data_IF_481704923922
#
_entry.id   IF_481704923922
#
_cell.length_a   1.000
_cell.length_b   1.000
_cell.length_c   1.000
_cell.angle_alpha   90.00
_cell.angle_beta   90.00
_cell.angle_gamma   90.00
#
_symmetry.space_group_name_H-M   'P 1'
#
loop_
_entity.id
_entity.type
_entity.pdbx_description
1 polymer ?
#
# COMPACT_ATOMS: atom_id res chain seq x y z
N UNK A 1 14.54 25.17 -7.74
CA UNK A 1 15.90 24.11 -7.38
C UNK A 1 15.49 25.05 -5.80
N UNK A 2 15.27 24.29 -4.47
CA UNK A 2 15.42 24.38 -3.44
C UNK A 2 16.51 24.07 -2.61
N UNK A 3 17.42 24.77 -1.46
CA UNK A 3 18.47 24.26 -0.93
C UNK A 3 18.18 24.38 0.54
N UNK A 4 18.85 23.60 1.31
CA UNK A 4 18.59 23.71 2.61
C UNK A 4 19.80 23.59 3.38
N UNK A 5 20.22 23.91 4.31
CA UNK A 5 21.49 23.66 5.40
C UNK A 5 20.93 22.48 5.87
N UNK A 6 21.77 21.59 6.40
CA UNK A 6 21.54 19.92 6.99
C UNK A 6 22.60 19.56 7.88
N UNK A 7 22.82 19.34 9.08
CA UNK A 7 23.70 18.77 10.09
C UNK A 7 23.96 17.30 9.41
N UNK A 8 25.24 16.41 9.55
CA UNK A 8 24.92 15.07 9.41
C UNK A 8 25.30 14.71 10.90
N UNK A 9 23.95 13.80 10.65
CA UNK A 9 23.88 13.05 12.25
C UNK A 9 25.11 11.78 12.68
N UNK A 10 25.12 11.85 13.75
CA UNK A 10 26.73 10.52 13.82
C UNK A 10 26.32 9.69 14.71
N UNK A 11 26.10 8.50 14.65
CA UNK A 11 25.51 7.44 15.65
C UNK A 11 26.50 6.68 15.69
N UNK A 12 26.39 5.79 16.98
CA UNK A 12 27.06 4.74 17.31
C UNK A 12 26.79 3.66 16.31
N UNK A 13 27.16 2.47 16.13
CA UNK A 13 26.71 1.39 15.25
C UNK A 13 26.56 0.40 16.46
N UNK A 14 25.50 -0.24 15.93
CA UNK A 14 24.82 -1.17 17.08
C UNK A 14 25.64 -2.89 17.45
N UNK A 15 25.53 -3.92 17.73
CA UNK A 15 25.71 -5.11 17.72
C UNK A 15 27.44 -5.50 17.47
N UNK A 16 27.27 -6.45 16.39
CA UNK A 16 28.57 -7.41 16.44
C UNK A 16 29.46 -6.48 15.49
N UNK A 17 29.67 -4.81 15.30
CA UNK A 17 30.07 -3.93 14.64
C UNK A 17 31.72 -3.31 15.03
N UNK A 18 32.70 -3.22 14.38
CA UNK A 18 34.16 -3.35 14.62
C UNK A 18 34.01 -2.09 15.32
N UNK A 19 35.00 -2.20 16.90
CA UNK A 19 35.07 -1.17 17.93
C UNK A 19 35.12 0.11 17.39
N UNK A 20 34.87 0.96 16.10
CA UNK A 20 34.99 2.42 15.86
C UNK A 20 34.16 2.49 14.30
N UNK A 21 32.96 1.91 14.49
CA UNK A 21 31.97 1.83 13.35
C UNK A 21 31.03 2.38 13.42
N UNK A 22 30.58 3.75 12.90
CA UNK A 22 29.56 4.65 13.31
C UNK A 22 28.49 4.48 12.41
N UNK A 23 27.12 5.27 12.36
CA UNK A 23 26.17 5.48 11.17
C UNK A 23 25.99 6.51 11.31
N UNK A 24 25.80 7.01 9.62
CA UNK A 24 25.80 8.32 9.40
C UNK A 24 24.31 8.60 8.59
N UNK A 25 23.19 9.82 9.10
CA UNK A 25 22.02 9.47 8.60
C UNK A 25 21.78 11.18 8.62
N UNK A 26 21.26 11.66 7.27
CA UNK A 26 20.46 13.07 7.11
C UNK A 26 19.14 13.06 7.15
N UNK A 27 18.78 14.30 7.73
CA UNK A 27 17.31 14.05 7.60
C UNK A 27 16.72 14.99 6.29
N UNK A 28 15.95 14.19 5.65
CA UNK A 28 15.39 15.30 4.37
C UNK A 28 13.83 15.45 4.68
N UNK A 29 14.32 16.42 4.02
CA UNK A 29 12.52 17.52 4.88
C UNK A 29 11.29 16.63 4.05
N UNK A 30 9.87 16.66 5.05
CA UNK A 30 9.26 15.80 4.84
C UNK A 30 8.66 16.09 3.24
N UNK A 31 8.18 18.26 2.89
CA UNK A 31 7.84 18.44 1.55
C UNK A 31 8.86 18.10 0.57
N UNK A 32 9.74 17.65 0.43
CA UNK A 32 10.68 16.52 -0.30
C UNK A 32 10.29 15.28 -0.73
N UNK A 33 10.25 14.61 0.34
CA UNK A 33 9.66 13.09 0.73
C UNK A 33 8.31 13.01 0.01
N UNK A 34 7.67 13.76 0.33
CA UNK A 34 6.37 14.08 -0.29
C UNK A 34 6.13 14.15 -2.17
N UNK A 35 7.05 15.34 -2.37
CA UNK A 35 6.90 15.73 -3.59
C UNK A 35 7.78 14.51 -4.54
N UNK A 36 8.92 13.80 -4.07
CA UNK A 36 9.20 12.70 -4.64
C UNK A 36 8.45 11.33 -4.75
N UNK A 37 7.29 11.60 -3.99
CA UNK A 37 6.39 10.37 -3.78
C UNK A 37 6.88 9.18 -2.56
N UNK A 38 8.17 9.56 -1.87
CA UNK A 38 8.41 8.41 -1.08
C UNK A 38 7.44 8.33 -0.03
N UNK A 39 7.31 6.99 -0.36
CA UNK A 39 6.10 6.68 1.13
C UNK A 39 6.54 5.69 2.09
N UNK A 40 6.47 5.25 3.23
CA UNK A 40 6.57 3.71 4.34
C UNK A 40 6.89 2.88 3.28
N UNK A 41 6.51 3.00 2.13
CA UNK A 41 6.36 1.63 1.25
C UNK A 41 6.77 1.65 0.44
N UNK A 42 6.78 2.95 -0.28
CA UNK A 42 7.73 3.02 -1.23
C UNK A 42 8.91 4.24 -1.12
N UNK A 43 9.86 3.58 -0.07
CA UNK A 43 10.37 3.95 0.62
C UNK A 43 12.33 4.22 0.06
N UNK A 44 12.21 3.40 -1.24
CA UNK A 44 13.39 2.68 -2.19
C UNK A 44 13.88 4.03 -2.86
N UNK A 45 15.40 4.26 -2.45
CA UNK A 45 15.77 5.36 -3.27
C UNK A 45 16.99 5.12 -3.69
N UNK A 46 17.60 6.13 -4.94
CA UNK A 46 18.49 5.86 -5.48
C UNK A 46 19.89 6.76 -4.96
N UNK A 47 20.80 6.17 -4.58
CA UNK A 47 22.50 7.41 -4.07
C UNK A 47 22.98 7.16 -5.09
N UNK A 48 23.80 8.15 -5.32
CA UNK A 48 25.04 8.45 -6.25
C UNK A 48 26.10 9.28 -5.51
N UNK A 49 27.15 8.64 -5.69
CA UNK A 49 28.34 9.96 -4.83
C UNK A 49 29.08 10.09 -6.18
N UNK A 50 29.94 11.29 -6.58
CA UNK A 50 30.49 11.71 -7.73
C UNK A 50 31.90 12.03 -7.17
N UNK A 51 32.56 11.86 -5.88
CA UNK A 51 33.65 12.67 -5.26
C UNK A 51 33.58 14.00 -4.18
N UNK A 52 32.43 14.28 -5.07
CA UNK A 52 31.66 15.66 -4.40
C UNK A 52 30.59 15.68 -3.76
N UNK A 53 29.80 15.42 -4.56
CA UNK A 53 28.30 15.55 -4.27
C UNK A 53 27.31 13.91 -4.77
N UNK A 54 26.88 13.94 -3.22
CA UNK A 54 25.46 12.87 -2.87
C UNK A 54 24.37 13.47 -3.78
N UNK A 55 23.81 12.37 -4.84
CA UNK A 55 22.43 12.86 -5.44
C UNK A 55 21.26 11.70 -5.01
N UNK A 56 20.26 12.47 -4.46
CA UNK A 56 19.07 11.44 -3.87
C UNK A 56 18.32 11.45 -5.27
N UNK A 57 17.83 10.39 -6.11
CA UNK A 57 16.67 10.08 -6.84
C UNK A 57 15.70 9.31 -6.85
N UNK A 58 14.99 9.19 -7.42
CA UNK A 58 13.71 8.44 -7.33
C UNK A 58 14.10 7.16 -8.39
N UNK A 59 14.73 6.20 -8.09
CA UNK A 59 15.06 5.01 -9.23
C UNK A 59 14.32 4.85 -10.51
N UNK A 60 14.75 5.46 -11.56
CA UNK A 60 13.91 5.07 -12.72
C UNK A 60 13.37 4.55 -13.09
N UNK A 61 13.27 3.12 -12.13
CA UNK A 61 12.24 1.51 -12.13
C UNK A 61 12.87 1.12 -10.56
N UNK A 62 12.00 2.11 -9.97
CA UNK A 62 11.36 1.19 -8.66
C UNK A 62 11.51 -0.21 -8.83
N UNK A 63 12.04 -1.40 -9.21
CA UNK A 63 11.31 -2.60 -8.91
C UNK A 63 9.24 -2.64 -8.01
N UNK A 64 8.79 -1.88 -8.41
CA UNK A 64 7.36 -1.84 -8.39
C UNK A 64 7.02 -2.77 -9.67
N UNK A 65 6.80 -4.28 -9.92
CA UNK A 65 6.68 -5.12 -10.82
C UNK A 65 5.32 -4.29 -11.23
N UNK A 66 5.24 -3.34 -12.25
CA UNK A 66 3.76 -3.04 -13.00
C UNK A 66 3.43 -4.50 -13.01
N UNK A 67 2.88 -5.04 -12.72
CA UNK A 67 2.01 -6.53 -13.32
C UNK A 67 0.98 -5.72 -14.41
N UNK A 68 1.12 -6.75 -15.55
CA UNK A 68 -0.08 -6.12 -16.11
C UNK A 68 -1.33 -6.21 -15.50
N UNK A 69 -2.61 -6.15 -15.62
CA UNK A 69 -3.52 -6.48 -15.18
C UNK A 69 -3.79 -7.93 -15.51
N UNK A 70 -4.64 -8.43 -14.62
CA UNK A 70 -4.70 -9.85 -15.02
C UNK A 70 -6.19 -10.25 -15.77
N UNK A 71 -5.97 -11.32 -16.32
CA UNK A 71 -7.29 -11.50 -17.33
C UNK A 71 -8.67 -11.30 -15.78
N UNK A 72 -9.79 -10.77 -15.95
CA UNK A 72 -10.89 -11.28 -15.37
C UNK A 72 -11.23 -12.54 -15.11
N UNK A 73 -10.93 -13.42 -15.34
CA UNK A 73 -10.63 -15.29 -14.59
C UNK A 73 -10.72 -15.18 -13.22
N UNK A 74 -8.84 -14.23 -13.42
CA UNK A 74 -7.84 -14.55 -12.32
C UNK A 74 -8.79 -14.25 -11.25
N UNK A 75 -8.70 -12.15 -11.65
CA UNK A 75 -9.07 -11.40 -10.95
C UNK A 75 -10.38 -11.85 -10.39
N UNK A 76 -11.50 -12.36 -10.50
CA UNK A 76 -12.82 -12.79 -10.29
C UNK A 76 -12.46 -14.00 -9.29
N UNK A 77 -11.85 -15.57 -9.84
CA UNK A 77 -11.32 -16.35 -8.83
C UNK A 77 -10.95 -15.74 -7.21
N UNK A 78 -9.70 -15.09 -7.73
CA UNK A 78 -9.32 -14.28 -6.37
C UNK A 78 -10.14 -13.21 -5.67
N UNK A 79 -11.22 -12.54 -5.87
CA UNK A 79 -12.25 -12.27 -5.67
C UNK A 79 -13.13 -12.42 -4.71
N UNK A 80 -13.63 -14.46 -5.20
CA UNK A 80 -14.94 -15.02 -4.76
C UNK A 80 -14.43 -15.65 -3.34
N UNK A 81 -12.84 -15.55 -3.56
CA UNK A 81 -11.84 -16.90 -2.60
C UNK A 81 -11.91 -15.71 -1.05
N UNK A 82 -11.53 -14.59 -1.53
CA UNK A 82 -11.06 -13.28 -0.32
C UNK A 82 -12.51 -12.80 -0.06
N UNK A 83 -13.65 -12.51 -1.02
CA UNK A 83 -15.08 -12.65 -0.06
C UNK A 83 -15.90 -13.59 0.91
N UNK A 84 -15.10 -14.68 0.73
CA UNK A 84 -16.07 -15.98 1.39
C UNK A 84 -14.56 -15.78 2.60
N UNK A 85 -13.39 -15.97 2.63
CA UNK A 85 -12.54 -15.72 3.43
C UNK A 85 -13.23 -14.50 4.50
N UNK A 86 -13.44 -13.59 4.06
CA UNK A 86 -13.40 -12.15 4.96
C UNK A 86 -15.40 -12.38 5.66
N UNK A 87 -16.19 -13.05 4.70
CA UNK A 87 -17.64 -13.40 5.48
C UNK A 87 -17.12 -14.30 6.10
N UNK A 88 -16.77 -15.51 6.27
CA UNK A 88 -16.48 -16.31 7.27
C UNK A 88 -15.13 -15.79 8.39
N UNK A 89 -14.84 -14.76 8.62
CA UNK A 89 -13.93 -14.33 9.32
C UNK A 89 -13.79 -14.43 10.82
N UNK A 90 -14.93 -14.81 11.49
CA UNK A 90 -14.81 -15.82 13.08
C UNK A 90 -14.58 -17.21 13.02
N UNK A 91 -14.27 -17.52 11.86
CA UNK A 91 -13.66 -18.92 11.71
C UNK A 91 -12.52 -19.09 10.96
N UNK A 92 -11.87 -18.21 10.85
CA UNK A 92 -10.89 -18.04 9.64
C UNK A 92 -9.59 -17.34 10.40
N UNK A 93 -8.45 -18.40 10.70
CA UNK A 93 -7.47 -17.66 11.34
C UNK A 93 -6.98 -16.07 11.08
N UNK A 94 -6.96 -15.13 11.84
CA UNK A 94 -6.42 -13.80 11.62
C UNK A 94 -5.04 -13.52 10.97
N UNK A 95 -3.89 -14.61 10.93
CA UNK A 95 -3.24 -14.34 10.18
C UNK A 95 -2.93 -15.08 8.62
N UNK A 96 -4.05 -15.50 8.08
CA UNK A 96 -4.68 -15.06 6.31
C UNK A 96 -4.81 -13.74 5.94
N UNK A 97 -5.38 -12.66 6.99
CA UNK A 97 -6.07 -11.28 6.99
C UNK A 97 -4.52 -10.41 7.07
N UNK A 98 -3.74 -10.65 7.45
CA UNK A 98 -2.34 -10.22 8.21
C UNK A 98 -1.15 -10.41 7.27
N UNK A 99 -0.88 -11.28 7.08
CA UNK A 99 -0.04 -12.23 6.39
C UNK A 99 0.46 -11.25 4.81
N UNK A 100 0.84 -10.84 4.29
CA UNK A 100 1.17 -9.87 3.13
C UNK A 100 1.46 -10.88 2.19
N UNK A 101 2.05 -12.67 1.99
CA UNK A 101 1.69 -13.07 1.30
C UNK A 101 0.69 -13.77 0.61
N UNK A 102 -0.90 -13.26 1.17
CA UNK A 102 -2.10 -13.97 1.11
C UNK A 102 -2.47 -12.89 0.46
N UNK A 103 -3.33 -11.83 1.01
CA UNK A 103 -3.83 -10.81 0.21
C UNK A 103 -2.77 -9.81 -0.41
N UNK A 104 -1.99 -9.17 0.23
CA UNK A 104 -1.08 -8.11 -0.99
C UNK A 104 -0.27 -8.20 -1.68
N UNK A 105 0.31 -9.76 -1.85
CA UNK A 105 1.35 -10.25 -2.42
C UNK A 105 0.14 -10.52 -3.93
N UNK A 106 -1.05 -11.57 -3.41
CA UNK A 106 -2.17 -11.91 -4.44
C UNK A 106 -2.67 -10.82 -5.26
N UNK A 107 -3.02 -9.66 -4.58
CA UNK A 107 -3.32 -8.15 -5.17
C UNK A 107 -2.30 -7.76 -6.29
N UNK A 108 -0.69 -7.64 -6.07
CA UNK A 108 -0.04 -6.93 -6.49
C UNK A 108 0.35 -8.13 -7.64
N UNK A 109 -0.06 -9.57 -7.37
CA UNK A 109 0.22 -10.51 -8.26
C UNK A 109 -1.10 -10.11 -9.45
N UNK A 110 -2.00 -10.05 -9.39
CA UNK A 110 -3.44 -9.69 -10.00
C UNK A 110 -2.56 -8.40 -11.09
N UNK A 111 -1.73 -7.07 -10.57
CA UNK A 111 -1.47 -5.84 -11.54
C UNK A 111 -2.56 -4.99 -10.56
N UNK A 112 -3.36 -4.78 -9.26
CA UNK A 112 -3.39 -3.82 -8.50
C UNK A 112 -2.02 -2.93 -7.79
N UNK A 113 -2.56 -1.97 -7.34
CA UNK A 113 -1.53 -1.06 -7.25
C UNK A 113 -2.15 -0.59 -5.99
N UNK A 114 -1.07 -0.64 -4.62
CA UNK A 114 -1.12 -0.25 -3.55
C UNK A 114 -1.17 1.35 -3.55
N UNK A 115 -1.59 2.44 -3.78
CA UNK A 115 -2.03 3.82 -4.29
C UNK A 115 -2.36 4.99 -3.29
N UNK A 116 -1.95 4.04 -2.02
CA UNK A 116 -2.82 4.74 -0.59
C UNK A 116 -3.91 5.19 -0.48
N UNK A 117 -5.00 5.06 -1.88
CA UNK A 117 -6.37 5.42 -1.80
C UNK A 117 -6.36 6.77 -2.98
N UNK A 118 -5.72 7.16 -2.99
CA UNK A 118 -4.95 8.66 -4.16
C UNK A 118 -6.13 8.32 -5.06
N UNK A 119 -6.36 7.55 -5.94
CA UNK A 119 -7.28 6.96 -7.44
C UNK A 119 -8.84 7.05 -6.91
N UNK A 120 -8.99 6.27 -5.76
CA UNK A 120 -10.11 6.50 -4.87
C UNK A 120 -10.98 7.72 -4.42
N UNK A 121 -9.57 8.37 -4.06
CA UNK A 121 -10.39 10.14 -3.37
C UNK A 121 -10.09 10.91 -4.78
N UNK A 122 -9.91 10.78 -5.71
CA UNK A 122 -9.99 11.46 -6.79
C UNK A 122 -11.35 11.25 -7.09
N UNK A 123 -11.36 10.24 -7.60
CA UNK A 123 -13.06 9.53 -8.05
C UNK A 123 -14.24 9.98 -7.09
N UNK A 124 -13.59 9.39 -5.61
CA UNK A 124 -14.92 9.85 -4.76
C UNK A 124 -14.30 10.96 -3.81
N UNK A 125 -14.26 12.55 -3.82
CA UNK A 125 -13.70 13.43 -2.88
C UNK A 125 -14.11 13.33 -1.39
N UNK A 126 -15.43 13.37 -1.42
CA UNK A 126 -16.24 13.04 -0.20
C UNK A 126 -16.67 12.01 0.26
N UNK A 127 -16.02 10.64 0.10
CA UNK A 127 -15.97 9.78 1.09
C UNK A 127 -14.84 9.58 1.60
N UNK A 128 -14.52 8.83 2.35
CA UNK A 128 -13.61 7.96 3.10
C UNK A 128 -13.75 6.69 3.26
N UNK A 129 -12.82 6.34 2.52
CA UNK A 129 -12.45 5.11 1.73
C UNK A 129 -12.68 3.84 2.49
N UNK A 130 -12.21 4.16 4.16
CA UNK A 130 -12.62 3.09 5.12
C UNK A 130 -13.57 3.51 6.27
N UNK A 131 -14.87 3.94 5.88
CA UNK A 131 -15.77 4.10 6.26
C UNK A 131 -17.08 3.51 5.57
N UNK A 132 -17.38 2.22 6.26
CA UNK A 132 -17.92 0.97 5.99
C UNK A 132 -19.72 1.88 5.22
N UNK A 133 -20.20 2.53 6.21
CA UNK A 133 -21.49 3.03 5.70
C UNK A 133 -21.92 4.22 4.67
N UNK A 134 -20.54 5.12 4.35
CA UNK A 134 -19.84 5.85 3.30
C UNK A 134 -20.11 4.62 2.00
N UNK A 135 -18.91 3.55 2.03
CA UNK A 135 -18.87 2.33 1.37
C UNK A 135 -19.97 1.89 0.54
N UNK A 136 -21.16 1.75 1.57
CA UNK A 136 -22.42 1.08 1.26
C UNK A 136 -23.36 1.73 0.39
N UNK A 137 -22.71 2.86 0.10
CA UNK A 137 -22.99 4.04 -0.75
C UNK A 137 -22.88 4.06 -1.75
N UNK A 138 -21.54 3.81 -2.25
CA UNK A 138 -20.84 3.86 -3.36
C UNK A 138 -20.56 2.54 -4.19
N UNK A 139 -20.16 1.70 -3.18
CA UNK A 139 -19.82 0.16 -4.08
C UNK A 139 -20.18 0.08 -5.50
N UNK A 140 -21.62 0.16 -5.51
CA UNK A 140 -22.35 -0.27 -6.49
C UNK A 140 -22.22 0.67 -7.79
N UNK A 141 -21.45 2.06 -7.64
CA UNK A 141 -20.88 2.84 -8.65
C UNK A 141 -19.98 2.73 -8.86
N UNK A 142 -18.80 2.04 -8.81
CA UNK A 142 -17.67 1.41 -9.20
C UNK A 142 -17.89 0.65 -10.22
N UNK A 143 -17.71 0.98 -11.64
CA UNK A 143 -17.23 0.37 -13.03
C UNK A 143 -16.24 0.02 -13.05
N UNK A 144 -14.96 0.27 -12.39
CA UNK A 144 -13.98 0.35 -13.30
C UNK A 144 -12.83 -0.67 -12.08
N UNK A 145 -12.69 -1.98 -12.77
CA UNK A 145 -12.17 -3.15 -12.09
C UNK A 145 -10.40 -2.38 -11.41
N UNK A 146 -9.37 -1.65 -12.15
CA UNK A 146 -8.16 -1.25 -11.50
C UNK A 146 -9.00 -0.24 -10.19
N UNK A 147 -9.50 0.37 -10.13
CA UNK A 147 -10.06 1.58 -8.97
C UNK A 147 -10.53 1.01 -8.12
N UNK A 148 -11.24 -0.01 -8.17
CA UNK A 148 -11.92 -1.07 -7.36
C UNK A 148 -10.60 -1.84 -6.59
N UNK A 149 -10.12 -2.43 -7.81
CA UNK A 149 -8.78 -3.36 -6.88
C UNK A 149 -7.59 -2.52 -6.21
N UNK A 150 -7.21 -1.43 -6.30
CA UNK A 150 -6.20 -0.42 -6.02
C UNK A 150 -7.06 -0.11 -4.45
N UNK A 151 -8.26 0.25 -4.78
CA UNK A 151 -9.09 0.89 -3.56
C UNK A 151 -9.04 -0.50 -2.33
N UNK A 152 -9.22 -1.49 -2.92
CA UNK A 152 -9.01 -2.70 -1.77
C UNK A 152 -7.80 -3.13 -1.18
N UNK A 153 -6.59 -3.13 -1.61
CA UNK A 153 -5.39 -3.00 -1.94
C UNK A 153 -4.94 -2.08 -0.52
N UNK A 154 -5.18 -0.69 -1.06
CA UNK A 154 -4.53 0.45 -0.34
C UNK A 154 -5.66 0.07 1.36
N UNK A 155 -7.17 -0.16 1.37
CA UNK A 155 -7.59 -0.39 2.59
C UNK A 155 -7.03 -1.30 3.33
N UNK A 156 -6.58 -2.80 2.48
CA UNK A 156 -6.11 -3.93 3.11
C UNK A 156 -4.93 -3.71 3.97
N UNK A 157 -4.00 -2.51 3.38
CA UNK A 157 -2.26 -2.25 3.71
C UNK A 157 -2.97 -1.35 5.09
N UNK A 158 -4.16 -0.10 5.04
CA UNK A 158 -4.22 0.75 5.95
C UNK A 158 -4.43 -0.58 7.46
N UNK A 159 -5.39 -0.99 7.34
CA UNK A 159 -5.41 -1.99 8.26
C UNK A 159 -4.31 -2.62 8.90
N UNK A 160 -3.49 -3.18 8.01
CA UNK A 160 -2.50 -3.88 8.49
C UNK A 160 -0.80 -3.44 9.07
N UNK A 161 -0.91 -2.23 8.43
CA UNK A 161 0.48 -1.77 8.57
C UNK A 161 -0.14 -0.14 9.84
N UNK A 162 -1.40 0.40 9.63
CA UNK A 162 -1.55 1.84 10.29
C UNK A 162 -2.29 1.87 10.76
N UNK A 163 -3.50 0.96 11.12
CA UNK A 163 -4.56 0.90 12.40
C UNK A 163 -4.78 0.87 13.80
N UNK A 164 -3.67 0.17 13.99
CA UNK A 164 -3.07 -0.77 15.41
C UNK A 164 -3.79 -0.98 15.86
N UNK A 165 -5.13 -1.16 15.32
CA UNK A 165 -6.57 -1.96 16.30
C UNK A 165 -7.15 -2.84 15.52
N UNK A 166 -7.32 -4.17 16.14
CA UNK A 166 -7.54 -5.04 15.36
C UNK A 166 -9.02 -4.42 14.60
N UNK A 167 -9.20 -5.25 13.38
CA UNK A 167 -10.57 -5.21 12.93
C UNK A 167 -11.88 -5.38 13.52
N UNK A 168 -12.98 -4.33 13.10
CA UNK A 168 -14.20 -5.11 13.99
C UNK A 168 -15.07 -5.35 12.70
N UNK A 169 -16.75 -5.69 13.08
CA UNK A 169 -16.84 -6.41 12.50
C UNK A 169 -17.72 -5.83 10.58
N UNK A 170 -17.69 -3.94 11.34
CA UNK A 170 -18.12 -3.30 9.93
C UNK A 170 -16.53 -3.32 8.88
N UNK A 171 -15.59 -3.44 9.40
CA UNK A 171 -14.03 -3.68 8.28
C UNK A 171 -14.12 -5.04 7.67
N UNK A 172 -14.85 -5.95 8.03
CA UNK A 172 -14.93 -7.28 7.83
C UNK A 172 -16.01 -6.91 6.62
N UNK A 173 -17.44 -6.47 6.82
CA UNK A 173 -18.03 -6.47 6.11
C UNK A 173 -17.92 -5.49 5.05
N UNK A 174 -16.61 -4.58 5.28
CA UNK A 174 -16.31 -3.39 4.23
C UNK A 174 -15.95 -4.32 2.91
N UNK A 175 -14.64 -5.02 3.56
CA UNK A 175 -13.95 -6.12 2.36
C UNK A 175 -14.80 -7.44 1.63
N UNK A 176 -15.83 -7.70 2.39
CA UNK A 176 -16.91 -8.65 1.76
C UNK A 176 -17.85 -7.82 0.86
N UNK A 177 -18.14 -6.49 0.92
CA UNK A 177 -18.59 -6.09 -0.16
C UNK A 177 -18.06 -5.63 -0.85
N UNK A 178 -16.63 -4.98 -0.75
CA UNK A 178 -15.86 -4.29 -2.06
C UNK A 178 -15.51 -5.94 -3.06
N UNK A 179 -14.89 -7.00 -2.37
CA UNK A 179 -14.80 -8.55 -2.93
C UNK A 179 -15.55 -8.93 -3.68
N UNK A 180 -16.88 -8.66 -3.58
CA UNK A 180 -18.13 -9.22 -3.95
C UNK A 180 -18.66 -8.24 -5.29
N UNK A 181 -18.22 -7.19 -5.27
CA UNK A 181 -18.25 -6.42 -6.36
C UNK A 181 -17.20 -6.43 -7.22
N UNK A 182 -15.92 -6.35 -6.82
CA UNK A 182 -15.10 -6.75 -7.72
C UNK A 182 -15.05 -8.32 -8.57
N UNK A 183 -15.74 -9.16 -8.09
CA UNK A 183 -16.14 -10.87 -8.56
C UNK A 183 -17.11 -10.52 -9.54
N UNK A 184 -18.46 -9.34 -9.12
CA UNK A 184 -19.16 -8.59 -10.51
C UNK A 184 -18.89 -8.41 -11.44
N UNK A 185 -18.01 -7.57 -11.25
CA UNK A 185 -17.27 -6.28 -12.86
C UNK A 185 -16.20 -7.21 -13.61
N UNK A 186 -15.73 -8.95 -12.65
CA UNK A 186 -14.80 -9.82 -13.32
C UNK A 186 -15.49 -10.99 -14.03
N UNK A 187 -16.92 -10.74 -13.77
CA UNK A 187 -17.79 -12.10 -14.42
C UNK A 187 -17.65 -12.08 -15.57
#
# INVERSE_FOLDING_TARGET
METRKANMIFGKAGGNASRNAYTCKVSVPKTWVDRMGLTHEQREIKLAFDGDRITIDRPEHSPVKHTPLASNQKIRRFALLWMQMYKNHASTPDFYFEDVSFVGEGLADLGFEMDCGESFKAAFPNCNLGDCEAWKRIVNQIDSVPLLGDAIFSQWRYWNHWSNAPMEEADFEWFVLAFSRLAELAA
#
